data_IF_039846375666
#
_entry.id   IF_039846375666
#
_cell.length_a   1.000
_cell.length_b   1.000
_cell.length_c   1.000
_cell.angle_alpha   90.00
_cell.angle_beta   90.00
_cell.angle_gamma   90.00
#
_symmetry.space_group_name_H-M   'P 1'
#
loop_
_entity.id
_entity.type
_entity.pdbx_description
1 polymer ?
#
# COMPACT_ATOMS: atom_id res chain seq x y z
N UNK A 1 -10.37 1.03 9.32
CA UNK A 1 -10.08 2.10 9.75
C UNK A 1 -9.16 3.23 9.48
N UNK A 2 -10.07 4.71 9.77
CA UNK A 2 -9.33 6.14 9.25
C UNK A 2 -8.30 5.87 10.35
N UNK A 3 -6.90 6.11 10.56
CA UNK A 3 -5.76 6.55 11.23
C UNK A 3 -5.04 7.97 10.68
N UNK A 4 -4.82 8.27 11.58
CA UNK A 4 -3.94 9.61 11.65
C UNK A 4 -2.52 8.82 11.03
N UNK A 5 -1.85 10.03 10.10
CA UNK A 5 -0.98 9.09 9.54
C UNK A 5 0.72 9.66 10.20
N UNK A 6 0.34 10.17 11.33
CA UNK A 6 1.41 10.25 12.37
C UNK A 6 1.89 9.74 13.73
N UNK A 7 0.42 8.92 13.44
CA UNK A 7 0.67 8.48 14.53
C UNK A 7 1.40 6.83 14.00
N UNK A 8 0.86 6.78 12.78
CA UNK A 8 1.46 5.31 12.16
C UNK A 8 3.60 5.06 12.65
N UNK A 9 3.83 4.35 13.14
CA UNK A 9 5.12 4.20 13.21
C UNK A 9 5.89 3.13 12.27
N UNK A 10 6.86 3.20 11.56
CA UNK A 10 8.02 2.54 10.48
C UNK A 10 8.65 2.04 11.40
N UNK A 11 8.70 0.75 11.45
CA UNK A 11 10.07 -0.06 12.13
C UNK A 11 10.85 -0.03 11.18
N UNK A 12 11.97 -0.95 11.37
CA UNK A 12 12.99 -1.33 10.29
C UNK A 12 12.47 -2.45 9.14
N UNK A 13 12.53 -1.94 7.83
CA UNK A 13 11.64 -2.71 7.05
C UNK A 13 12.95 -3.48 6.05
N UNK A 14 11.93 -4.87 5.48
CA UNK A 14 13.52 -5.41 4.14
C UNK A 14 13.05 -4.59 3.12
N UNK A 15 12.16 -4.23 2.93
CA UNK A 15 12.61 -3.08 1.29
C UNK A 15 13.43 -1.60 1.88
N UNK A 16 14.21 -1.36 0.95
CA UNK A 16 14.97 -0.36 1.27
C UNK A 16 14.59 0.76 0.30
N UNK A 17 14.17 0.29 -0.92
CA UNK A 17 14.18 0.99 -2.07
C UNK A 17 12.63 1.42 -2.38
N UNK A 18 11.80 2.81 -2.11
CA UNK A 18 10.43 2.51 -2.61
C UNK A 18 10.94 3.31 -3.97
N UNK A 19 11.19 3.47 -4.70
CA UNK A 19 11.59 3.92 -5.94
C UNK A 19 10.51 5.00 -6.51
N UNK A 20 9.89 5.35 -7.58
CA UNK A 20 9.19 6.26 -8.08
C UNK A 20 8.03 5.90 -7.18
N UNK A 21 7.21 6.97 -6.46
CA UNK A 21 6.03 7.08 -6.17
C UNK A 21 4.81 7.68 -6.96
N UNK A 22 5.48 8.19 -8.25
CA UNK A 22 4.65 9.73 -9.02
C UNK A 22 3.12 8.56 -9.26
N UNK A 23 3.31 7.75 -9.71
CA UNK A 23 2.45 6.82 -10.27
C UNK A 23 1.31 6.37 -9.18
N UNK A 24 1.84 5.79 -8.04
CA UNK A 24 1.41 5.56 -7.07
C UNK A 24 0.17 7.48 -6.75
N UNK A 25 1.26 8.22 -6.74
CA UNK A 25 0.50 9.66 -6.37
C UNK A 25 -0.84 9.64 -7.15
N UNK A 26 -0.48 9.72 -8.58
CA UNK A 26 -1.21 9.84 -9.38
C UNK A 26 -2.84 9.09 -9.24
N UNK A 27 -2.25 7.73 -8.90
CA UNK A 27 -3.29 7.02 -8.95
C UNK A 27 -4.40 6.93 -7.34
N UNK A 28 -3.60 7.60 -6.23
CA UNK A 28 -4.02 8.12 -4.92
C UNK A 28 -5.30 9.34 -5.37
N UNK A 29 -4.76 10.23 -5.99
CA UNK A 29 -5.51 11.49 -6.41
C UNK A 29 -6.72 11.13 -7.09
N UNK A 30 -6.60 9.93 -8.16
CA UNK A 30 -7.27 9.76 -9.09
C UNK A 30 -8.85 8.86 -8.29
N UNK A 31 -8.17 7.55 -7.72
CA UNK A 31 -9.02 6.93 -6.76
C UNK A 31 -8.99 6.37 -5.62
N UNK A 32 -8.40 7.44 -4.93
CA UNK A 32 -8.07 7.31 -3.61
C UNK A 32 -7.20 5.79 -3.23
N UNK A 33 -7.40 5.93 -1.79
CA UNK A 33 -6.89 4.37 -1.34
C UNK A 33 -7.80 3.30 -1.54
N UNK A 34 -6.90 2.65 -2.62
CA UNK A 34 -7.98 1.40 -3.06
C UNK A 34 -7.55 0.09 -1.83
N UNK A 35 -6.61 0.03 -1.48
CA UNK A 35 -6.03 -0.77 -1.13
C UNK A 35 -5.73 -0.59 0.07
N UNK A 36 -6.03 -0.52 1.58
CA UNK A 36 -5.85 -0.41 3.06
C UNK A 36 -4.56 -0.32 3.25
N UNK A 37 -3.96 0.17 4.12
CA UNK A 37 -2.47 -0.27 4.19
C UNK A 37 -2.47 -1.27 5.69
N UNK A 38 -1.68 -1.84 6.05
CA UNK A 38 -1.62 -2.73 7.47
C UNK A 38 -0.54 -2.32 8.72
N UNK A 39 -1.70 -2.17 9.78
CA UNK A 39 -0.78 -2.14 10.85
C UNK A 39 -1.03 -2.87 12.33
N UNK A 40 -0.47 -2.82 12.93
CA UNK A 40 -0.50 -4.11 14.23
C UNK A 40 -1.44 -3.14 14.75
N UNK A 41 -1.79 -3.60 16.34
CA UNK A 41 -2.30 -2.56 17.08
C UNK A 41 -1.64 -1.63 17.66
N UNK A 42 -0.13 -1.18 18.10
CA UNK A 42 0.69 -0.72 18.03
C UNK A 42 0.92 0.79 17.21
N UNK A 43 -0.22 0.68 16.15
CA UNK A 43 0.05 1.68 14.98
C UNK A 43 1.67 1.49 14.22
N UNK A 44 2.02 0.37 14.34
CA UNK A 44 3.33 -0.31 13.64
C UNK A 44 3.18 -0.38 11.91
N UNK A 45 3.28 -0.22 11.02
CA UNK A 45 3.17 -0.18 9.39
C UNK A 45 3.74 -2.47 9.46
N UNK A 46 2.89 -2.57 8.62
CA UNK A 46 3.27 -3.90 8.59
C UNK A 46 3.32 -4.46 7.10
N UNK A 47 2.63 -3.56 6.48
CA UNK A 47 2.49 -3.47 4.73
C UNK A 47 1.83 -2.32 4.52
N UNK A 48 2.27 -1.50 2.81
CA UNK A 48 2.15 -0.53 2.47
C UNK A 48 2.46 0.82 2.63
N UNK A 49 3.62 0.34 2.46
CA UNK A 49 4.84 2.03 2.93
C UNK A 49 5.05 2.69 1.61
N UNK A 50 4.75 2.13 0.53
CA UNK A 50 4.70 3.13 -0.71
C UNK A 50 3.53 3.88 -0.76
N UNK A 51 2.56 3.00 -0.27
CA UNK A 51 1.13 3.85 0.01
C UNK A 51 1.27 4.69 1.12
N UNK A 52 1.47 4.62 1.94
CA UNK A 52 1.87 5.33 3.20
C UNK A 52 2.98 7.18 2.62
N UNK A 53 3.89 6.42 2.26
CA UNK A 53 4.78 7.70 1.61
C UNK A 53 4.17 8.59 0.49
N UNK A 54 3.82 7.90 -0.03
CA UNK A 54 2.88 8.85 -1.35
C UNK A 54 1.28 9.33 -0.96
N UNK A 55 0.77 8.94 -0.04
CA UNK A 55 0.04 9.94 0.65
C UNK A 55 0.52 10.88 1.35
N UNK A 56 1.34 10.43 2.54
CA UNK A 56 2.26 11.92 3.06
C UNK A 56 2.68 12.69 2.21
N UNK A 57 3.21 12.57 1.12
CA UNK A 57 3.90 13.58 0.09
C UNK A 57 2.85 14.03 -0.56
N UNK A 58 1.55 13.54 -0.88
CA UNK A 58 -0.14 14.29 -0.83
C UNK A 58 -0.50 15.18 -0.06
N UNK A 59 -0.13 14.84 1.30
CA UNK A 59 -1.02 16.21 2.59
C UNK A 59 -1.65 15.34 2.74
N UNK A 60 -1.77 14.12 2.95
CA UNK A 60 -3.17 13.52 3.76
C UNK A 60 -2.74 13.38 5.13
N UNK A 61 -3.69 13.69 5.66
CA UNK A 61 -3.51 13.94 7.60
C UNK A 61 -3.76 12.35 8.35
N UNK A 62 -4.95 11.32 7.26
CA UNK A 62 -5.46 10.70 7.92
C UNK A 62 -5.19 9.26 6.68
N UNK A 63 -5.68 7.72 7.20
CA UNK A 63 -5.40 6.90 5.89
C UNK A 63 -6.23 5.80 6.32
N UNK A 64 -6.95 5.00 5.56
CA UNK A 64 -7.21 3.85 5.44
C UNK A 64 -6.55 2.52 5.95
N UNK A 65 -6.35 2.07 6.97
CA UNK A 65 -5.15 1.28 7.61
C UNK A 65 -6.52 -0.33 7.97
N UNK A 66 -6.24 -1.47 7.62
CA UNK A 66 -6.44 -2.49 8.38
C UNK A 66 -5.67 -3.04 9.65
N UNK A 67 -6.44 -3.03 10.68
CA UNK A 67 -5.34 -3.53 11.92
C UNK A 67 -5.46 -4.84 12.09
N UNK A 68 -4.51 -5.81 12.38
CA UNK A 68 -3.80 -7.28 12.79
C UNK A 68 -3.79 -7.37 14.34
N UNK A 69 -4.18 -7.57 15.28
CA UNK A 69 -4.01 -7.99 15.93
C UNK A 69 -3.61 -9.85 16.37
N UNK A 70 -2.72 -9.78 17.66
CA UNK A 70 -2.32 -10.81 18.31
C UNK A 70 -1.22 -11.92 17.19
N UNK A 71 -0.48 -11.38 16.77
CA UNK A 71 0.10 -11.57 15.86
C UNK A 71 1.60 -11.24 16.50
N UNK A 72 3.02 -12.31 16.46
CA UNK A 72 4.29 -12.35 16.66
C UNK A 72 4.99 -11.23 15.51
N UNK A 73 6.17 -10.99 15.92
CA UNK A 73 7.14 -10.31 15.32
C UNK A 73 7.72 -11.17 13.92
N UNK A 74 7.36 -12.52 14.50
CA UNK A 74 8.13 -13.49 13.49
C UNK A 74 7.24 -13.65 11.98
N UNK A 75 5.71 -13.20 12.56
CA UNK A 75 4.65 -13.47 11.60
C UNK A 75 4.30 -11.79 10.92
N UNK A 76 4.69 -11.15 11.71
CA UNK A 76 4.45 -9.57 10.75
C UNK A 76 5.89 -9.40 9.79
N UNK A 77 7.04 -10.47 10.04
CA UNK A 77 8.17 -10.59 8.82
C UNK A 77 7.61 -11.25 7.98
N UNK A 78 6.82 -12.74 8.19
CA UNK A 78 6.20 -13.38 7.10
C UNK A 78 5.43 -12.81 6.32
N UNK A 79 4.32 -11.98 7.15
CA UNK A 79 2.95 -11.28 6.15
C UNK A 79 3.94 -10.02 5.70
N UNK A 80 4.69 -9.08 5.61
CA UNK A 80 5.69 -8.44 4.70
C UNK A 80 6.51 -9.10 4.07
N UNK A 81 7.34 -10.21 3.81
CA UNK A 81 7.89 -10.93 2.49
C UNK A 81 6.58 -11.52 2.28
N UNK A 82 5.38 -12.16 2.17
CA UNK A 82 4.20 -12.48 1.38
C UNK A 82 3.56 -11.24 0.88
N UNK A 83 3.32 -10.15 1.25
CA UNK A 83 2.68 -9.44 0.89
C UNK A 83 3.82 -8.53 -0.60
N UNK A 84 5.23 -8.41 -0.31
CA UNK A 84 5.94 -8.41 -1.39
C UNK A 84 6.42 -9.34 -2.38
N UNK A 85 6.25 -10.90 -2.22
CA UNK A 85 6.49 -11.86 -2.72
C UNK A 85 5.03 -12.27 -4.02
N UNK A 86 4.12 -12.68 -2.88
CA UNK A 86 2.74 -12.40 -4.08
C UNK A 86 2.22 -11.14 -5.03
N UNK A 87 3.19 -10.19 -4.70
CA UNK A 87 3.17 -9.04 -6.17
C UNK A 87 3.44 -9.85 -7.34
N UNK A 88 2.32 -9.88 -8.65
CA UNK A 88 2.21 -10.24 -9.44
C UNK A 88 1.78 -9.02 -10.00
N UNK A 89 3.06 -8.51 -11.23
CA UNK A 89 2.37 -7.09 -11.81
C UNK A 89 1.71 -7.75 -13.16
N UNK A 90 0.73 -7.33 -13.85
CA UNK A 90 0.17 -7.34 -15.31
C UNK A 90 1.05 -8.15 -16.18
N UNK A 91 0.53 -9.16 -16.98
CA UNK A 91 1.40 -9.05 -18.16
C UNK A 91 0.86 -7.95 -18.86
N UNK A 92 1.66 -8.06 -19.91
CA UNK A 92 1.66 -6.89 -20.79
C UNK A 92 0.32 -7.05 -21.69
N UNK A 93 -0.38 -8.54 -22.09
CA UNK A 93 -1.69 -8.88 -22.74
C UNK A 93 -2.86 -8.36 -21.39
N UNK A 94 -2.35 -8.78 -20.14
CA UNK A 94 -3.45 -8.47 -19.44
C UNK A 94 -3.73 -6.62 -19.04
N UNK A 95 -2.23 -6.04 -19.60
CA UNK A 95 -2.57 -4.64 -19.33
C UNK A 95 -3.71 -4.53 -20.94
N UNK A 96 -3.43 -4.61 -22.13
CA UNK A 96 -3.99 -4.66 -23.45
C UNK A 96 -5.23 -4.83 -23.03
N UNK A 97 -5.52 -5.66 -22.45
CA UNK A 97 -7.13 -6.12 -22.39
C UNK A 97 -7.95 -5.25 -21.48
N UNK A 98 -7.07 -5.41 -20.44
CA UNK A 98 -7.68 -4.20 -19.74
C UNK A 98 -7.99 -2.70 -20.31
N UNK A 99 -7.28 -2.42 -21.41
CA UNK A 99 -7.09 -1.27 -22.08
C UNK A 99 -8.33 -1.04 -23.03
N UNK A 100 -8.26 -2.18 -23.78
CA UNK A 100 -9.36 -1.99 -24.59
C UNK A 100 -10.85 -2.59 -24.11
N UNK A 101 -10.86 -2.75 -22.76
CA UNK A 101 -11.72 -2.74 -22.25
C UNK A 101 -12.22 -1.25 -21.86
N UNK A 102 -11.71 -0.62 -21.27
CA UNK A 102 -11.35 0.30 -21.12
C UNK A 102 -12.46 1.47 -21.98
N UNK A 103 -11.52 1.45 -23.20
CA UNK A 103 -12.12 2.06 -24.74
C UNK A 103 -13.55 1.82 -24.58
N UNK A 104 -14.16 0.57 -24.19
CA UNK A 104 -15.81 0.12 -24.96
C UNK A 104 -16.76 1.32 -24.24
N UNK A 105 -15.74 2.05 -22.79
CA UNK A 105 -17.08 2.84 -21.78
C UNK A 105 -16.19 4.28 -22.03
N UNK A 106 -15.41 4.73 -22.91
CA UNK A 106 -15.79 5.92 -23.66
C UNK A 106 -15.92 6.54 -24.94
#
# INVERSE_FOLDING_TARGET
MLIPIEEIKIKKRIRKDLGDLNDLKESLKLYGLLNPITINKNFELIAGERRLQAAKQLGWTNINANIIDNISEAEQIEIEIEENNQRKEFTNEELLAGYKRLEHYR
#
